data_IF_455854086019
#
_entry.id   IF_455854086019
#
_cell.length_a   1.000
_cell.length_b   1.000
_cell.length_c   1.000
_cell.angle_alpha   90.00
_cell.angle_beta   90.00
_cell.angle_gamma   90.00
#
_symmetry.space_group_name_H-M   'P 1'
#
loop_
_entity.id
_entity.type
_entity.pdbx_description
1 polymer ?
#
# COMPACT_ATOMS: atom_id res chain seq x y z
N UNK A 1 7.34 -29.49 -1.70
CA UNK A 1 7.13 -28.58 -0.33
C UNK A 1 7.71 -27.67 0.07
N UNK A 2 7.17 -26.34 -0.18
CA UNK A 2 7.70 -25.18 0.03
C UNK A 2 7.15 -24.83 1.24
N UNK A 3 8.47 -24.66 2.15
CA UNK A 3 8.24 -24.59 3.55
C UNK A 3 7.07 -23.43 4.02
N UNK A 4 6.11 -23.57 4.74
CA UNK A 4 5.18 -22.49 4.80
C UNK A 4 5.97 -21.31 6.02
N UNK A 5 7.04 -21.79 6.44
CA UNK A 5 8.04 -20.56 7.44
C UNK A 5 8.43 -19.98 6.47
N UNK A 6 9.41 -20.34 5.51
CA UNK A 6 9.68 -19.25 4.62
C UNK A 6 8.70 -17.73 4.36
N UNK A 7 7.60 -18.41 3.54
CA UNK A 7 6.63 -17.68 2.99
C UNK A 7 5.57 -16.71 4.17
N UNK A 8 5.46 -17.09 5.21
CA UNK A 8 5.49 -16.24 6.48
C UNK A 8 6.31 -15.31 6.86
N UNK A 9 7.71 -15.81 6.75
CA UNK A 9 8.50 -14.58 7.03
C UNK A 9 8.80 -13.54 6.12
N UNK A 10 8.86 -13.79 4.57
CA UNK A 10 8.77 -12.85 3.64
C UNK A 10 7.43 -11.84 3.83
N UNK A 11 6.48 -12.54 3.79
CA UNK A 11 4.93 -11.37 4.31
C UNK A 11 5.23 -10.76 5.52
N UNK A 12 5.44 -10.89 6.38
CA UNK A 12 5.99 -10.16 7.87
C UNK A 12 6.88 -9.14 7.41
N UNK A 13 7.92 -9.57 6.85
CA UNK A 13 8.98 -8.90 6.24
C UNK A 13 8.73 -7.30 5.16
N UNK A 14 7.68 -7.80 4.09
CA UNK A 14 6.96 -7.30 3.10
C UNK A 14 6.06 -6.18 3.93
N UNK A 15 5.08 -6.40 4.73
CA UNK A 15 4.97 -5.59 5.64
C UNK A 15 5.67 -4.50 6.45
N UNK A 16 6.55 -5.01 6.93
CA UNK A 16 7.01 -3.94 8.18
C UNK A 16 7.86 -3.02 7.19
N UNK A 17 8.23 -3.46 5.96
CA UNK A 17 9.08 -2.48 5.02
C UNK A 17 7.98 -1.70 4.57
N UNK A 18 6.57 -1.84 4.28
CA UNK A 18 5.77 -1.15 3.95
C UNK A 18 5.13 -0.26 5.38
N UNK A 19 5.07 -0.59 6.47
CA UNK A 19 4.73 0.51 7.26
C UNK A 19 6.40 1.28 7.36
N UNK A 20 7.17 0.90 7.51
CA UNK A 20 8.62 1.57 7.92
C UNK A 20 8.09 2.62 6.34
N UNK A 21 7.84 2.26 5.05
CA UNK A 21 8.11 3.25 4.21
C UNK A 21 6.85 4.35 4.25
N UNK A 22 5.62 4.03 5.00
CA UNK A 22 4.46 4.69 5.05
C UNK A 22 5.15 5.56 6.35
N UNK A 23 5.81 5.33 7.14
CA UNK A 23 5.76 6.44 8.13
C UNK A 23 7.18 7.12 7.81
N UNK A 24 8.19 7.24 6.54
CA UNK A 24 9.25 7.69 6.28
C UNK A 24 8.31 8.80 5.27
N UNK A 25 7.17 8.64 4.52
CA UNK A 25 6.84 9.34 3.77
C UNK A 25 5.52 10.12 4.55
N UNK A 26 5.29 9.94 5.54
CA UNK A 26 4.22 10.97 6.51
C UNK A 26 5.27 11.94 7.17
N UNK A 27 6.56 11.18 7.59
CA UNK A 27 7.65 11.78 8.18
C UNK A 27 8.11 13.14 7.44
N UNK A 28 8.42 12.90 6.15
CA UNK A 28 8.51 13.62 4.88
C UNK A 28 7.54 14.66 4.91
N UNK A 29 6.22 14.20 4.48
CA UNK A 29 4.93 15.31 4.60
C UNK A 29 5.03 16.50 5.80
N UNK A 30 4.99 15.78 6.86
CA UNK A 30 5.05 17.01 8.19
C UNK A 30 6.22 18.12 8.21
N UNK A 31 7.76 17.14 7.49
CA UNK A 31 9.06 18.20 7.43
C UNK A 31 8.46 19.12 6.36
N UNK A 32 7.88 18.83 4.73
CA UNK A 32 7.87 19.36 3.94
C UNK A 32 6.71 20.40 3.77
N UNK A 33 5.89 19.66 4.07
CA UNK A 33 4.12 20.59 3.83
C UNK A 33 4.18 20.49 2.59
N UNK A 34 4.88 19.08 1.68
CA UNK A 34 4.40 19.09 0.34
C UNK A 34 3.11 18.14 0.48
N UNK A 35 2.27 18.16 -0.92
CA UNK A 35 0.82 17.88 -0.89
C UNK A 35 1.50 16.26 -1.88
N UNK A 36 2.26 16.44 -2.66
CA UNK A 36 3.13 15.31 -3.25
C UNK A 36 3.55 14.03 -2.29
N UNK A 37 3.78 14.93 -1.40
CA UNK A 37 4.61 13.62 -0.52
C UNK A 37 3.40 13.25 0.45
N UNK A 38 1.84 13.95 0.84
CA UNK A 38 1.07 13.29 1.04
C UNK A 38 0.14 12.48 0.89
N UNK A 39 -0.05 12.79 -1.05
CA UNK A 39 -0.45 11.53 -1.78
C UNK A 39 0.32 10.22 -1.70
N UNK A 40 1.61 10.49 -1.48
CA UNK A 40 2.10 9.61 -2.32
C UNK A 40 2.20 8.63 -0.89
N UNK A 41 2.02 9.28 0.30
CA UNK A 41 2.53 8.08 1.64
C UNK A 41 0.77 7.61 1.64
N UNK A 42 -0.57 8.88 1.29
CA UNK A 42 -2.00 7.81 1.01
C UNK A 42 -1.72 6.71 0.01
N UNK A 43 -1.15 6.69 -0.79
CA UNK A 43 -1.43 5.66 -1.91
C UNK A 43 -0.64 4.15 -1.18
N UNK A 44 0.47 4.62 -0.29
CA UNK A 44 0.68 3.67 0.03
C UNK A 44 0.05 3.22 1.14
N UNK A 45 -0.49 3.71 2.08
CA UNK A 45 -1.48 3.14 3.22
C UNK A 45 -2.33 2.60 2.52
N UNK A 46 -3.24 2.67 1.28
CA UNK A 46 -4.06 2.40 0.75
C UNK A 46 -3.51 1.32 0.02
N UNK A 47 -2.32 1.09 -0.43
CA UNK A 47 -2.02 -0.39 -1.06
C UNK A 47 -1.88 -1.14 0.17
N UNK A 48 -1.26 -1.17 1.33
CA UNK A 48 -0.94 -1.77 2.31
C UNK A 48 -2.26 -2.27 2.47
N UNK A 49 -3.83 -1.49 2.85
CA UNK A 49 -4.97 -2.02 3.50
C UNK A 49 -5.60 -2.94 2.22
N UNK A 50 -5.50 -2.61 0.85
CA UNK A 50 -6.17 -3.53 -0.48
C UNK A 50 -5.01 -5.20 0.13
N UNK A 51 -3.49 -5.02 0.07
CA UNK A 51 -2.83 -5.86 0.56
C UNK A 51 -3.20 -7.07 1.35
N UNK A 52 -3.47 -6.53 2.25
CA UNK A 52 -3.55 -7.31 3.58
C UNK A 52 -5.41 -7.50 3.45
N UNK A 53 -6.39 -7.14 2.47
CA UNK A 53 -7.80 -7.26 2.40
C UNK A 53 -7.52 -8.87 1.21
N UNK A 54 -6.59 -8.56 0.09
CA UNK A 54 -6.08 -9.31 -0.82
C UNK A 54 -5.99 -10.86 0.10
N UNK A 55 -4.65 -10.68 0.81
CA UNK A 55 -4.10 -11.77 1.53
C UNK A 55 -5.54 -13.04 2.51
N UNK A 56 -6.72 -11.54 2.86
CA UNK A 56 -7.93 -12.40 3.92
C UNK A 56 -8.72 -12.93 3.05
N UNK A 57 -8.92 -12.55 1.87
CA UNK A 57 -9.71 -13.27 0.77
C UNK A 57 -9.39 -14.27 -0.26
N UNK A 58 -8.07 -14.17 -0.44
CA UNK A 58 -7.06 -15.27 -0.99
C UNK A 58 -6.90 -16.57 0.00
N UNK A 59 -6.61 -16.49 1.43
CA UNK A 59 -6.87 -17.40 2.44
C UNK A 59 -8.62 -17.87 2.92
N UNK A 60 -9.42 -16.95 2.58
CA UNK A 60 -10.76 -17.23 2.84
C UNK A 60 -11.42 -18.42 1.17
N UNK A 61 -10.80 -17.66 0.26
CA UNK A 61 -11.35 -18.60 -1.06
C UNK A 61 -10.91 -19.53 -1.36
N UNK A 62 -9.60 -20.42 -0.70
CA UNK A 62 -8.77 -21.40 -1.00
C UNK A 62 -9.37 -22.70 0.05
N UNK A 63 -10.67 -21.98 1.05
CA UNK A 63 -11.40 -22.99 2.22
C UNK A 63 -12.24 -23.76 1.10
N UNK A 64 -12.19 -25.34 1.15
CA UNK A 64 -13.50 -26.02 0.82
C UNK A 64 -14.62 -25.47 0.71
N UNK A 65 -15.50 -26.35 0.17
CA UNK A 65 -16.98 -25.90 0.12
C UNK A 65 -17.45 -26.59 1.43
N UNK A 66 -18.51 -25.52 2.13
CA UNK A 66 -19.08 -26.06 3.40
C UNK A 66 -20.28 -26.12 3.05
N UNK A 67 -21.65 -26.26 3.96
CA UNK A 67 -23.11 -26.41 3.79
C UNK A 67 -23.63 -24.91 3.75
N UNK A 68 -23.35 -24.31 3.63
CA UNK A 68 -23.73 -22.66 3.38
C UNK A 68 -23.24 -22.32 2.06
N UNK A 69 -21.67 -22.61 1.61
CA UNK A 69 -20.86 -22.65 0.53
C UNK A 69 -20.59 -23.60 -0.38
N UNK A 70 -22.28 -24.18 -0.68
CA UNK A 70 -22.14 -25.11 -1.54
C UNK A 70 -20.69 -25.52 -3.02
N UNK A 71 -20.83 -23.87 -3.38
CA UNK A 71 -19.90 -23.62 -5.01
C UNK A 71 -18.80 -23.40 -4.14
N UNK A 72 -18.38 -23.17 -2.57
CA UNK A 72 -16.68 -22.38 -2.25
C UNK A 72 -16.71 -21.38 -2.51
N UNK A 73 -15.61 -20.60 -2.18
CA UNK A 73 -15.11 -19.51 -1.39
C UNK A 73 -14.43 -19.13 -2.59
N UNK A 74 -14.69 -19.27 -3.33
CA UNK A 74 -13.53 -18.06 -4.60
C UNK A 74 -14.37 -16.63 -4.76
N UNK A 75 -15.46 -16.47 -4.48
CA UNK A 75 -16.20 -15.13 -4.39
C UNK A 75 -15.25 -14.17 -3.64
N UNK A 76 -14.57 -14.64 -2.80
CA UNK A 76 -14.31 -13.42 -1.62
C UNK A 76 -12.74 -12.62 -2.97
N UNK A 77 -12.18 -13.26 -3.63
CA UNK A 77 -11.50 -12.57 -4.30
C UNK A 77 -11.73 -11.36 -5.07
N UNK A 78 -13.54 -11.29 -5.33
CA UNK A 78 -14.25 -10.82 -6.15
C UNK A 78 -14.23 -9.65 -5.38
N UNK A 79 -14.89 -9.83 -4.04
CA UNK A 79 -14.94 -8.85 -3.35
C UNK A 79 -13.92 -7.57 -2.74
N UNK A 80 -12.31 -8.66 -2.89
CA UNK A 80 -11.55 -8.02 -2.33
C UNK A 80 -11.06 -6.76 -3.46
N UNK A 81 -10.98 -7.27 -4.59
CA UNK A 81 -10.94 -6.78 -6.08
C UNK A 81 -11.99 -4.78 -5.58
N UNK A 82 -13.09 -5.65 -5.52
CA UNK A 82 -14.17 -4.04 -5.30
C UNK A 82 -13.41 -3.58 -4.26
N UNK A 83 -13.08 -4.01 -2.88
CA UNK A 83 -12.81 -2.66 -2.21
C UNK A 83 -11.31 -2.45 -2.39
N UNK A 84 -10.51 -2.43 -2.88
CA UNK A 84 -9.40 -2.01 -3.47
C UNK A 84 -9.96 -1.11 -4.65
N UNK A 85 -10.63 -1.30 -5.87
CA UNK A 85 -11.40 -0.33 -6.31
C UNK A 85 -11.53 0.90 -5.69
N UNK A 86 -12.82 0.65 -4.88
CA UNK A 86 -13.17 1.82 -3.82
C UNK A 86 -12.45 2.21 -3.12
N UNK A 87 -11.28 2.11 -2.71
CA UNK A 87 -10.42 2.48 -1.95
C UNK A 87 -9.69 3.89 -2.77
N UNK A 88 -9.07 3.42 -4.02
CA UNK A 88 -8.50 4.07 -4.83
C UNK A 88 -9.05 5.13 -5.37
N UNK A 89 -10.48 5.04 -5.48
CA UNK A 89 -11.40 6.19 -5.90
C UNK A 89 -11.47 6.98 -4.78
N UNK A 90 -11.36 6.55 -3.65
CA UNK A 90 -11.84 7.40 -2.13
C UNK A 90 -10.16 8.18 -1.93
N UNK A 91 -9.38 7.42 -2.31
CA UNK A 91 -7.67 8.37 -2.33
C UNK A 91 -7.53 9.38 -3.36
N UNK A 92 -8.05 9.19 -4.57
CA UNK A 92 -7.95 9.83 -5.60
C UNK A 92 -8.42 10.85 -5.29
N UNK A 93 -9.77 11.16 -5.17
CA UNK A 93 -10.54 11.81 -4.77
C UNK A 93 -10.28 12.75 -4.05
N UNK A 94 -10.10 12.34 -2.56
CA UNK A 94 -9.01 13.21 -1.37
C UNK A 94 -8.03 13.72 -2.08
N UNK A 95 -7.29 13.43 -2.66
CA UNK A 95 -5.88 13.77 -3.43
C UNK A 95 -6.24 15.06 -4.10
N UNK A 96 -7.56 14.89 -5.06
CA UNK A 96 -7.35 16.20 -5.93
C UNK A 96 -8.29 17.67 -5.40
N UNK A 97 -9.04 16.60 -3.83
CA UNK A 97 -9.32 17.77 -2.97
C UNK A 97 -8.40 19.13 -2.75
N UNK A 98 -7.27 17.80 -1.74
CA UNK A 98 -6.30 18.47 -1.68
C UNK A 98 -5.60 19.47 -2.20
N UNK A 99 -5.30 18.90 -3.58
CA UNK A 99 -4.54 19.56 -4.40
C UNK A 99 -4.80 20.60 -5.07
N UNK A 100 -6.98 20.54 -5.00
CA UNK A 100 -7.24 21.95 -5.59
C UNK A 100 -6.70 23.00 -4.25
N UNK A 101 -6.94 22.78 -3.52
CA UNK A 101 -6.73 23.51 -2.31
C UNK A 101 -5.52 24.49 -1.79
N UNK A 102 -4.56 23.42 -2.62
CA UNK A 102 -3.07 23.92 -2.61
C UNK A 102 -2.50 24.85 -4.02
N UNK A 103 -3.80 24.67 -4.99
CA UNK A 103 -3.38 25.48 -6.16
C UNK A 103 -4.27 26.53 -5.74
N UNK A 104 -5.27 26.78 -5.00
CA UNK A 104 -5.81 27.85 -4.49
C UNK A 104 -5.08 29.05 -3.90
N UNK A 105 -4.81 28.17 -2.76
CA UNK A 105 -3.34 28.96 -1.69
C UNK A 105 -2.43 28.24 -2.30
N UNK A 106 -1.37 28.60 -2.58
CA UNK A 106 0.10 28.41 -2.49
C UNK A 106 0.79 28.28 -1.25
N UNK A 107 1.02 27.65 -0.92
CA UNK A 107 2.13 27.62 0.37
C UNK A 107 3.38 27.29 0.22
N UNK A 108 4.98 27.76 0.31
CA UNK A 108 5.78 27.45 -0.19
C UNK A 108 6.68 26.08 0.48
N UNK A 109 6.82 25.49 -0.13
CA UNK A 109 7.89 24.37 0.32
C UNK A 109 8.75 24.15 1.23
N UNK A 110 8.79 23.69 2.50
CA UNK A 110 9.77 23.75 3.29
C UNK A 110 10.62 22.32 3.09
N UNK A 111 12.58 22.40 3.25
CA UNK A 111 12.61 21.43 3.52
C UNK A 111 12.69 20.84 2.11
N UNK A 112 12.91 20.90 1.13
CA UNK A 112 12.41 20.03 -0.35
C UNK A 112 13.72 19.17 -0.52
N UNK A 113 14.89 19.61 0.00
CA UNK A 113 16.13 18.71 -0.33
C UNK A 113 15.84 17.57 0.59
N UNK A 114 15.66 17.98 2.12
CA UNK A 114 15.41 16.68 2.64
C UNK A 114 14.30 15.67 2.43
N UNK A 115 12.95 16.23 2.01
CA UNK A 115 11.88 15.65 1.53
C UNK A 115 12.33 14.73 0.68
N UNK A 116 13.05 15.33 -0.58
CA UNK A 116 13.49 14.64 -1.72
C UNK A 116 14.26 13.27 -1.48
N UNK A 117 15.53 13.56 -0.84
CA UNK A 117 16.26 12.66 0.02
C UNK A 117 15.34 11.25 0.73
N UNK A 118 14.10 11.58 1.10
CA UNK A 118 13.62 10.64 2.10
C UNK A 118 13.18 9.58 1.21
N UNK A 119 12.46 10.57 0.34
CA UNK A 119 11.33 9.68 -1.26
C UNK A 119 12.30 9.42 -1.69
N UNK A 120 14.23 9.40 -2.15
CA UNK A 120 14.40 8.42 -3.14
C UNK A 120 14.67 7.32 -2.10
N UNK A 121 14.84 7.24 -0.93
CA UNK A 121 15.53 5.82 0.16
C UNK A 121 13.96 5.10 0.24
N UNK A 122 13.11 5.75 0.47
CA UNK A 122 11.84 5.04 0.41
C UNK A 122 11.68 4.38 -1.04
N UNK A 123 12.34 5.05 -1.90
CA UNK A 123 11.77 4.13 -3.44
C UNK A 123 12.60 3.40 -3.88
N UNK A 124 14.37 3.47 -2.85
CA UNK A 124 14.77 2.57 -3.16
C UNK A 124 14.76 1.33 -2.49
N UNK A 125 14.27 1.16 -1.12
CA UNK A 125 13.47 0.15 -0.50
C UNK A 125 12.56 -0.63 -1.40
N UNK A 126 11.79 -0.21 -1.80
CA UNK A 126 10.66 -0.56 -2.33
C UNK A 126 10.79 -1.77 -3.34
N UNK A 127 11.53 -1.17 -3.96
CA UNK A 127 12.60 -1.65 -5.44
C UNK A 127 13.22 -2.92 -4.97
N UNK A 128 14.16 -2.58 -4.19
CA UNK A 128 14.62 -3.93 -3.09
C UNK A 128 14.12 -4.94 -2.69
N UNK A 129 12.77 -4.74 -2.37
CA UNK A 129 11.45 -5.49 -1.84
C UNK A 129 11.13 -6.46 -3.35
N UNK A 130 10.51 -5.42 -4.22
CA UNK A 130 10.07 -5.67 -5.34
C UNK A 130 11.36 -7.00 -5.74
N UNK A 131 12.38 -7.04 -6.32
CA UNK A 131 13.71 -7.15 -6.90
C UNK A 131 13.79 -8.69 -6.12
N UNK A 132 13.55 -8.20 -4.88
CA UNK A 132 13.66 -10.24 -4.00
C UNK A 132 12.49 -11.13 -4.27
N UNK A 133 11.45 -10.30 -4.13
CA UNK A 133 10.12 -11.25 -4.79
C UNK A 133 9.97 -11.80 -6.25
N UNK A 134 10.75 -10.77 -7.27
CA UNK A 134 11.26 -11.44 -8.34
C UNK A 134 12.01 -12.21 -8.81
N UNK A 135 12.94 -12.25 -8.18
CA UNK A 135 14.13 -13.35 -8.18
C UNK A 135 13.45 -14.90 -7.92
N UNK A 136 12.91 -15.25 -7.15
CA UNK A 136 11.88 -16.45 -6.30
C UNK A 136 10.56 -16.80 -7.40
N UNK A 137 9.89 -16.70 -8.38
CA UNK A 137 9.35 -17.03 -9.60
C UNK A 137 9.76 -17.47 -10.56
#
# INVERSE_FOLDING_TARGET
>A
MTDGGSARRYAVLSIAAAVTTIGLKLGAYYLTGSVGLFSDAAESVVNLVAAVAALGALTFAVRPPDEEHAFGHSKAEYFSSGLESALIIIAAAWIGVTAWGRLMDPQPLQNVGLGLSITLSAAALNEIGRASCRERV
#
